data_IF_526740333847
#
_entry.id   IF_526740333847
#
_cell.length_a   1.000
_cell.length_b   1.000
_cell.length_c   1.000
_cell.angle_alpha   90.00
_cell.angle_beta   90.00
_cell.angle_gamma   90.00
#
_symmetry.space_group_name_H-M   'P 1'
#
loop_
_entity.id
_entity.type
_entity.pdbx_description
1 polymer ?
#
# COMPACT_ATOMS: atom_id res chain seq x y z
N UNK A 1 -28.32 -1.57 -4.77
CA UNK A 1 -27.86 0.14 -5.01
C UNK A 1 -27.64 -0.14 -6.67
N UNK A 2 -28.22 0.40 -7.72
CA UNK A 2 -27.56 -0.28 -9.08
C UNK A 2 -28.43 0.77 -10.35
N UNK A 3 -27.28 1.61 -11.00
CA UNK A 3 -27.90 2.27 -11.93
C UNK A 3 -26.68 1.72 -13.85
N UNK A 4 -27.76 1.94 -14.68
CA UNK A 4 -27.19 2.26 -16.06
C UNK A 4 -26.51 3.62 -16.33
N UNK A 5 -26.87 4.49 -15.40
CA UNK A 5 -25.70 5.41 -15.39
C UNK A 5 -25.36 6.13 -14.64
N UNK A 6 -24.77 7.10 -14.00
CA UNK A 6 -24.09 7.31 -12.68
C UNK A 6 -25.20 7.08 -11.70
N UNK A 7 -24.47 7.33 -10.32
CA UNK A 7 -25.25 6.97 -9.05
C UNK A 7 -24.44 8.71 -8.24
N UNK A 8 -25.44 8.95 -7.48
CA UNK A 8 -25.01 10.03 -6.29
C UNK A 8 -25.54 9.69 -5.60
N UNK A 9 -24.76 9.68 -4.05
CA UNK A 9 -24.90 8.78 -2.50
C UNK A 9 -24.44 9.88 -1.77
N UNK A 10 -25.80 10.83 -0.91
CA UNK A 10 -25.41 11.72 0.10
C UNK A 10 -25.80 11.08 1.21
N UNK A 11 -24.96 10.75 2.43
CA UNK A 11 -25.45 9.95 3.64
C UNK A 11 -24.16 10.77 4.64
N UNK A 12 -25.03 9.92 6.02
CA UNK A 12 -23.76 10.58 6.96
C UNK A 12 -23.06 8.80 6.57
N UNK A 13 -24.21 8.10 6.53
CA UNK A 13 -22.83 6.30 6.80
C UNK A 13 -23.92 5.77 5.46
N UNK A 14 -23.01 4.86 4.78
CA UNK A 14 -23.38 3.75 4.04
C UNK A 14 -22.87 2.41 4.95
N UNK A 15 -23.78 1.69 5.02
CA UNK A 15 -23.83 0.15 5.31
C UNK A 15 -24.24 -0.75 3.81
N UNK A 16 -22.95 -1.23 3.31
CA UNK A 16 -22.47 -2.02 2.14
C UNK A 16 -22.38 -3.43 2.76
N UNK A 17 -22.08 -3.81 3.77
CA UNK A 17 -21.50 -4.79 4.25
C UNK A 17 -22.58 -6.14 4.17
N UNK A 18 -22.33 -7.52 4.53
CA UNK A 18 -23.30 -8.54 4.26
C UNK A 18 -23.87 -9.01 3.26
N UNK A 19 -22.76 -8.93 2.11
CA UNK A 19 -22.56 -9.16 0.49
C UNK A 19 -23.57 -7.74 0.39
N UNK A 20 -23.97 -6.90 0.28
CA UNK A 20 -24.54 -5.40 -0.18
C UNK A 20 -23.50 -4.96 -1.44
N UNK A 21 -24.47 -4.93 -2.47
CA UNK A 21 -24.08 -4.38 -3.50
C UNK A 21 -24.33 -2.90 -3.92
N UNK A 22 -23.43 -2.38 -4.51
CA UNK A 22 -23.59 -0.84 -5.07
C UNK A 22 -22.72 -0.89 -6.36
N UNK A 23 -23.49 -0.68 -7.58
CA UNK A 23 -22.81 -0.35 -8.74
C UNK A 23 -23.30 0.35 -9.98
N UNK A 24 -22.51 0.79 -10.63
CA UNK A 24 -23.01 2.06 -11.82
C UNK A 24 -22.21 1.34 -13.33
N UNK A 25 -23.09 1.97 -14.28
CA UNK A 25 -22.25 1.95 -15.25
C UNK A 25 -21.63 3.37 -16.10
N UNK A 26 -22.42 4.43 -15.12
CA UNK A 26 -21.94 5.62 -14.61
C UNK A 26 -20.99 6.21 -14.01
N UNK A 27 -20.42 7.21 -13.43
CA UNK A 27 -19.47 7.75 -12.54
C UNK A 27 -20.59 7.22 -10.94
N UNK A 28 -19.82 6.71 -10.33
CA UNK A 28 -20.08 6.61 -8.96
C UNK A 28 -20.09 7.77 -7.80
N UNK A 29 -20.23 8.67 -7.84
CA UNK A 29 -19.85 9.77 -6.57
C UNK A 29 -20.72 10.04 -5.20
N UNK A 30 -20.10 9.39 -4.46
CA UNK A 30 -20.30 9.22 -3.21
C UNK A 30 -19.82 10.30 -2.23
N UNK A 31 -20.89 10.96 -1.46
CA UNK A 31 -20.58 11.70 -0.64
C UNK A 31 -20.99 11.25 1.20
N UNK A 32 -20.12 10.65 1.83
CA UNK A 32 -20.06 10.24 3.45
C UNK A 32 -19.35 10.50 4.29
N UNK A 33 -19.87 10.02 5.35
CA UNK A 33 -18.96 10.40 6.73
C UNK A 33 -18.58 9.03 6.75
N UNK A 34 -18.94 7.84 6.36
CA UNK A 34 -18.65 6.47 6.49
C UNK A 34 -18.95 5.39 5.57
N UNK A 35 -18.15 4.42 5.20
CA UNK A 35 -18.31 3.41 4.15
C UNK A 35 -18.30 2.25 4.90
N UNK A 36 -19.16 1.38 5.26
CA UNK A 36 -19.01 0.07 5.54
C UNK A 36 -19.16 -1.23 4.40
N UNK A 37 -18.24 -1.93 4.19
CA UNK A 37 -18.19 -3.13 3.58
C UNK A 37 -17.72 -4.18 3.56
N UNK A 38 -18.27 -4.68 5.00
CA UNK A 38 -17.70 -5.82 5.57
C UNK A 38 -18.47 -7.40 5.08
N UNK A 39 -17.91 -8.37 5.39
CA UNK A 39 -18.42 -9.36 5.20
C UNK A 39 -19.19 -9.44 2.86
N UNK A 40 -18.16 -9.40 2.31
CA UNK A 40 -18.25 -9.48 1.14
C UNK A 40 -18.80 -8.06 0.34
N UNK A 41 -19.09 -6.91 1.02
CA UNK A 41 -19.81 -6.00 0.12
C UNK A 41 -18.98 -5.23 -0.96
N UNK A 42 -20.01 -4.77 -1.56
CA UNK A 42 -19.26 -4.57 -3.08
C UNK A 42 -19.62 -2.94 -3.78
N UNK A 43 -18.42 -2.42 -3.77
CA UNK A 43 -18.99 -1.01 -4.59
C UNK A 43 -18.34 -1.02 -6.10
N UNK A 44 -18.82 -1.14 -6.98
CA UNK A 44 -18.09 -0.72 -8.45
C UNK A 44 -18.57 0.37 -9.77
N UNK A 45 -17.88 0.45 -9.83
CA UNK A 45 -18.55 1.25 -11.53
C UNK A 45 -17.58 0.83 -12.91
N UNK A 46 -18.21 1.12 -13.71
CA UNK A 46 -17.47 0.86 -14.97
C UNK A 46 -16.68 2.19 -15.97
N UNK A 47 -16.81 3.53 -15.04
CA UNK A 47 -16.19 4.42 -15.40
C UNK A 47 -15.71 5.46 -14.46
N UNK A 48 -15.72 4.96 -13.21
CA UNK A 48 -14.81 5.42 -11.78
C UNK A 48 -15.67 5.41 -10.81
N UNK A 49 -15.26 5.64 -9.79
CA UNK A 49 -15.82 5.81 -8.39
C UNK A 49 -15.18 7.20 -7.67
N UNK A 50 -15.93 8.16 -7.01
CA UNK A 50 -15.66 9.04 -6.55
C UNK A 50 -16.02 8.97 -4.50
N UNK A 51 -15.03 8.78 -4.07
CA UNK A 51 -15.79 8.67 -2.27
C UNK A 51 -15.26 10.09 -1.79
N UNK A 52 -16.11 10.75 -1.39
CA UNK A 52 -15.30 11.52 -0.18
C UNK A 52 -16.60 11.37 1.06
N UNK A 53 -15.29 11.47 2.07
CA UNK A 53 -15.51 10.76 3.73
C UNK A 53 -15.51 11.66 4.54
N UNK A 54 -15.40 12.91 4.04
CA UNK A 54 -15.30 14.17 4.98
C UNK A 54 -14.80 14.10 6.52
N UNK A 55 -13.51 13.02 6.40
CA UNK A 55 -12.38 13.13 7.40
C UNK A 55 -12.87 11.38 8.18
N UNK A 56 -14.10 10.73 7.86
CA UNK A 56 -14.85 9.40 8.42
C UNK A 56 -13.90 8.83 7.92
N UNK A 57 -14.67 7.55 8.26
CA UNK A 57 -13.61 5.59 8.38
C UNK A 57 -14.39 4.88 6.95
N UNK A 58 -13.24 4.37 6.38
CA UNK A 58 -13.12 3.84 5.35
C UNK A 58 -13.26 1.96 5.58
N UNK A 59 -14.44 1.35 5.61
CA UNK A 59 -14.00 -0.01 6.37
C UNK A 59 -14.45 -0.95 5.37
N UNK A 60 -13.37 -1.60 4.37
CA UNK A 60 -13.40 -2.68 3.44
C UNK A 60 -12.80 -3.83 3.80
N UNK A 61 -13.17 -4.45 4.51
CA UNK A 61 -12.30 -5.94 5.53
C UNK A 61 -13.54 -6.93 4.94
N UNK A 62 -13.07 -7.91 5.42
CA UNK A 62 -14.11 -9.47 5.36
C UNK A 62 -13.90 -9.57 4.01
N UNK A 63 -13.54 -9.74 3.01
CA UNK A 63 -13.79 -10.00 1.62
C UNK A 63 -14.62 -8.37 0.68
N UNK A 64 -14.34 -7.23 1.68
CA UNK A 64 -15.29 -6.15 1.09
C UNK A 64 -14.11 -5.64 -0.32
N UNK A 65 -14.81 -4.91 -1.59
CA UNK A 65 -14.51 -4.57 -2.67
C UNK A 65 -14.73 -3.33 -2.98
N UNK A 66 -13.92 -2.79 -3.58
CA UNK A 66 -14.23 -1.38 -3.96
C UNK A 66 -13.19 -0.99 -4.97
N UNK A 67 -13.84 -0.99 -6.46
CA UNK A 67 -13.18 -1.14 -7.64
C UNK A 67 -14.05 -0.90 -9.22
N UNK A 68 -12.56 -0.40 -9.75
CA UNK A 68 -13.21 0.64 -11.14
C UNK A 68 -11.98 0.29 -11.75
N UNK A 69 -12.18 0.25 -13.47
CA UNK A 69 -10.91 0.48 -14.46
C UNK A 69 -11.19 1.60 -14.86
N UNK A 70 -11.83 2.96 -14.23
CA UNK A 70 -12.23 4.31 -14.17
C UNK A 70 -11.21 4.94 -13.43
N UNK A 71 -11.54 5.99 -12.95
CA UNK A 71 -11.01 7.18 -11.93
C UNK A 71 -11.19 6.42 -10.67
N UNK A 72 -10.41 6.25 -9.86
CA UNK A 72 -10.72 6.03 -8.26
C UNK A 72 -10.12 7.18 -7.32
N UNK A 73 -11.28 8.40 -7.39
CA UNK A 73 -11.07 9.28 -6.17
C UNK A 73 -11.28 8.90 -4.75
N UNK A 74 -10.27 9.06 -4.07
CA UNK A 74 -10.58 9.11 -3.13
C UNK A 74 -10.22 10.70 -2.09
N UNK A 75 -11.41 10.99 -1.24
CA UNK A 75 -11.23 12.46 -0.79
C UNK A 75 -11.39 12.17 0.59
N UNK A 76 -10.23 13.52 1.61
CA UNK A 76 -10.56 13.15 2.71
C UNK A 76 -10.88 11.90 4.11
N UNK A 77 -10.24 11.06 3.62
CA UNK A 77 -10.04 9.93 4.33
C UNK A 77 -9.75 10.12 5.57
N UNK A 78 -10.02 9.60 6.78
CA UNK A 78 -10.08 9.14 8.26
C UNK A 78 -9.18 8.39 8.24
N UNK A 79 -9.95 6.99 8.95
CA UNK A 79 -9.25 5.93 8.96
C UNK A 79 -9.61 5.10 7.88
N UNK A 80 -8.56 4.28 7.56
CA UNK A 80 -8.95 3.00 6.10
C UNK A 80 -8.82 1.91 6.76
N UNK A 81 -9.41 1.14 7.07
CA UNK A 81 -9.31 -0.55 7.09
C UNK A 81 -9.91 -0.94 6.20
N UNK A 82 -8.88 -2.04 5.14
CA UNK A 82 -8.87 -2.76 4.37
C UNK A 82 -8.08 -4.02 4.77
N UNK A 83 -8.33 -4.52 5.53
CA UNK A 83 -8.02 -5.93 6.10
C UNK A 83 -8.59 -6.96 5.93
N UNK A 84 -7.82 -8.09 6.14
CA UNK A 84 -9.00 -9.19 5.97
C UNK A 84 -9.32 -9.22 4.76
N UNK A 85 -9.01 -9.79 3.84
CA UNK A 85 -9.10 -9.94 2.01
C UNK A 85 -10.01 -9.17 1.70
N UNK A 86 -9.91 -7.72 2.20
CA UNK A 86 -10.04 -6.15 1.57
C UNK A 86 -9.56 -5.96 0.17
N UNK A 87 -10.38 -5.10 -0.92
CA UNK A 87 -9.52 -5.28 -2.14
C UNK A 87 -10.06 -3.60 -2.42
N UNK A 88 -9.15 -2.74 -2.51
CA UNK A 88 -9.34 -1.55 -3.32
C UNK A 88 -8.53 -1.48 -4.40
N UNK A 89 -8.99 -1.15 -5.96
CA UNK A 89 -8.66 -1.41 -6.96
C UNK A 89 -8.88 -0.36 -7.83
N UNK A 90 -7.79 -0.26 -9.16
CA UNK A 90 -8.35 0.82 -9.93
C UNK A 90 -6.91 0.52 -11.46
N UNK A 91 -7.79 0.24 -12.62
CA UNK A 91 -6.97 0.28 -13.64
C UNK A 91 -6.43 1.50 -14.04
N UNK A 92 -6.12 2.64 -13.13
CA UNK A 92 -5.82 4.07 -13.47
C UNK A 92 -5.19 4.36 -12.34
N UNK A 93 -4.12 5.60 -12.13
CA UNK A 93 -3.05 5.66 -11.71
C UNK A 93 -4.34 6.70 -10.37
N UNK A 94 -4.26 6.01 -8.91
CA UNK A 94 -5.14 7.04 -8.02
C UNK A 94 -4.04 6.82 -6.53
N UNK A 95 -4.10 8.12 -6.20
CA UNK A 95 -3.89 8.29 -4.43
C UNK A 95 -4.87 8.33 -3.62
N UNK A 96 -4.40 7.20 -2.71
CA UNK A 96 -5.13 7.27 -1.06
C UNK A 96 -3.97 7.90 -0.24
N UNK A 97 -5.00 8.74 0.53
CA UNK A 97 -4.22 10.08 1.21
C UNK A 97 -5.29 9.66 2.48
N UNK A 98 -5.05 9.24 4.19
CA UNK A 98 -5.41 9.00 5.48
C UNK A 98 -4.78 9.13 6.34
N UNK A 99 -5.37 9.02 7.91
CA UNK A 99 -4.62 9.44 8.78
C UNK A 99 -4.03 8.48 8.96
N UNK A 100 -4.54 6.78 8.77
CA UNK A 100 -4.07 5.52 8.98
C UNK A 100 -4.35 4.77 8.03
N UNK A 101 -3.17 3.63 7.54
CA UNK A 101 -4.26 2.38 6.60
C UNK A 101 -3.87 0.83 7.23
N UNK A 102 -5.09 0.02 7.52
CA UNK A 102 -5.06 -1.19 8.10
C UNK A 102 -5.18 -1.71 6.66
N UNK A 103 -4.36 -2.14 6.18
CA UNK A 103 -4.12 -2.89 4.68
C UNK A 103 -3.94 -5.03 5.42
N UNK A 104 -3.91 -5.03 6.63
CA UNK A 104 -3.02 -6.29 7.00
C UNK A 104 -4.03 -7.74 6.39
N UNK A 105 -3.10 -8.30 5.12
CA UNK A 105 -4.03 -9.10 4.62
C UNK A 105 -5.22 -8.71 3.72
N UNK A 106 -4.64 -7.99 3.16
CA UNK A 106 -5.67 -6.95 2.28
C UNK A 106 -4.82 -6.52 0.98
N UNK A 107 -5.76 -5.95 0.16
CA UNK A 107 -5.07 -5.53 -1.67
C UNK A 107 -5.37 -4.46 -2.00
N UNK A 108 -4.28 -3.33 -2.31
CA UNK A 108 -4.46 -1.96 -2.69
C UNK A 108 -3.60 -1.70 -3.71
N UNK A 109 -4.37 -1.97 -5.12
CA UNK A 109 -3.85 -2.38 -6.53
C UNK A 109 -3.58 -1.43 -7.53
N UNK A 110 -2.91 -0.52 -7.74
CA UNK A 110 -3.14 0.47 -9.07
C UNK A 110 -2.44 -0.07 -10.54
N UNK A 111 -3.24 -1.05 -11.38
CA UNK A 111 -2.73 -1.10 -12.59
C UNK A 111 -1.98 -0.03 -13.34
N UNK A 112 -1.77 0.96 -12.72
CA UNK A 112 -1.09 2.10 -13.49
C UNK A 112 -0.28 2.67 -11.78
N UNK A 113 -0.15 4.13 -11.86
CA UNK A 113 0.88 4.53 -10.62
C UNK A 113 0.10 4.49 -9.43
N UNK A 114 0.30 3.88 -7.85
CA UNK A 114 -0.47 3.87 -6.66
C UNK A 114 0.61 5.08 -5.52
N UNK A 115 0.47 6.49 -5.45
CA UNK A 115 0.21 6.94 -4.70
C UNK A 115 -0.30 6.86 -2.87
N UNK A 116 0.61 6.70 -1.88
CA UNK A 116 0.12 6.73 -0.81
C UNK A 116 0.48 7.49 0.34
N UNK A 117 -0.20 8.64 0.83
CA UNK A 117 0.19 9.52 2.01
C UNK A 117 -0.77 9.40 3.30
N UNK A 118 0.10 8.84 4.07
CA UNK A 118 -0.28 8.33 5.33
C UNK A 118 0.04 8.78 6.30
N UNK A 119 -0.41 9.88 7.44
CA UNK A 119 -0.08 10.92 7.74
C UNK A 119 0.48 9.49 9.25
N UNK A 120 0.30 8.82 9.30
CA UNK A 120 0.50 8.00 10.96
C UNK A 120 0.67 6.51 10.57
N UNK A 121 -0.03 5.63 10.60
CA UNK A 121 0.79 4.32 10.21
C UNK A 121 -0.24 3.90 9.49
N UNK A 122 1.08 3.37 8.59
CA UNK A 122 0.42 1.72 7.46
C UNK A 122 0.91 0.79 7.69
N UNK A 123 -0.09 -0.33 7.64
CA UNK A 123 -0.09 -1.61 8.27
C UNK A 123 -0.13 -2.75 7.44
N UNK A 124 0.68 -2.85 6.75
CA UNK A 124 0.89 -3.94 5.23
C UNK A 124 1.19 -5.30 5.74
N UNK A 125 0.86 -5.50 7.13
CA UNK A 125 1.63 -7.15 7.88
C UNK A 125 0.55 -7.81 7.49
N UNK A 126 0.73 -9.54 7.65
CA UNK A 126 -0.11 -10.64 7.52
C UNK A 126 -0.68 -10.86 6.10
N UNK A 127 0.51 -10.85 5.27
CA UNK A 127 0.15 -10.98 4.21
C UNK A 127 -0.73 -9.87 3.36
N UNK A 128 -0.67 -8.46 3.57
CA UNK A 128 -0.95 -7.48 2.95
C UNK A 128 -0.16 -7.49 1.87
N UNK A 129 -1.06 -6.89 0.62
CA UNK A 129 -0.33 -6.42 -0.89
C UNK A 129 -0.88 -5.15 -1.14
N UNK A 130 0.11 -4.29 -1.22
CA UNK A 130 0.21 -2.40 -2.03
C UNK A 130 0.89 -3.51 -3.24
N UNK A 131 0.97 -2.88 -4.70
CA UNK A 131 0.96 -2.88 -5.56
C UNK A 131 0.76 -1.41 -6.95
N UNK A 132 1.51 -0.60 -7.43
CA UNK A 132 1.61 0.00 -8.16
C UNK A 132 2.19 -0.31 -8.99
N UNK A 133 1.72 -0.73 -10.50
CA UNK A 133 2.03 -1.60 -11.63
C UNK A 133 3.25 -0.48 -12.83
N UNK A 134 2.78 0.80 -12.55
CA UNK A 134 3.71 1.63 -13.32
C UNK A 134 4.65 2.69 -12.29
N UNK A 135 4.59 2.33 -11.11
CA UNK A 135 4.73 3.17 -10.04
C UNK A 135 4.51 3.47 -8.81
N UNK A 136 5.17 3.02 -7.53
CA UNK A 136 4.93 3.13 -6.46
C UNK A 136 5.33 4.02 -5.42
N UNK A 137 4.52 5.08 -4.95
CA UNK A 137 5.04 6.15 -4.21
C UNK A 137 4.57 6.17 -2.62
N UNK A 138 5.24 5.75 -1.98
CA UNK A 138 4.87 5.91 -0.50
C UNK A 138 5.59 6.97 0.85
N UNK A 139 4.43 7.70 1.67
CA UNK A 139 5.11 8.35 2.40
C UNK A 139 4.43 8.09 3.77
N UNK A 140 5.00 7.61 4.73
CA UNK A 140 4.22 7.59 5.73
C UNK A 140 5.19 8.08 7.33
N UNK A 141 4.33 8.14 8.19
CA UNK A 141 5.09 8.24 9.56
C UNK A 141 6.01 6.84 10.06
N UNK A 142 5.25 6.11 10.09
CA UNK A 142 5.54 4.64 9.96
C UNK A 142 5.06 3.25 8.94
N UNK A 143 5.85 2.52 8.70
CA UNK A 143 4.97 1.46 7.96
C UNK A 143 5.66 0.13 8.75
N UNK A 144 4.71 -0.62 8.29
CA UNK A 144 4.93 -1.81 8.66
C UNK A 144 4.57 -2.99 7.80
N UNK A 145 5.63 -3.69 7.10
CA UNK A 145 5.29 -4.45 6.11
C UNK A 145 6.12 -6.31 6.44
N UNK A 146 6.00 -6.50 7.33
CA UNK A 146 6.33 -7.33 8.79
C UNK A 146 5.24 -8.92 8.04
N UNK A 147 5.66 -9.97 8.40
CA UNK A 147 4.61 -10.85 8.04
C UNK A 147 4.09 -11.56 7.00
N UNK A 148 4.96 -11.73 6.05
CA UNK A 148 4.68 -11.67 4.73
C UNK A 148 4.31 -10.29 4.13
N UNK A 149 3.50 -9.11 4.59
CA UNK A 149 4.12 -8.49 4.09
C UNK A 149 4.57 -8.22 2.34
N UNK A 150 3.59 -7.44 1.48
CA UNK A 150 4.44 -7.07 -0.02
C UNK A 150 4.36 -5.46 -0.30
N UNK A 151 5.28 -5.15 -0.66
CA UNK A 151 5.30 -4.12 -1.44
C UNK A 151 5.63 -4.37 -3.30
N UNK A 152 4.95 -3.95 -4.01
CA UNK A 152 5.53 -4.51 -5.21
C UNK A 152 5.36 -3.66 -6.24
N UNK A 153 6.02 -3.28 -7.17
CA UNK A 153 6.25 -1.93 -9.02
C UNK A 153 6.83 -2.90 -9.56
N UNK A 154 6.27 -3.21 -10.78
CA UNK A 154 6.89 -3.56 -12.37
C UNK A 154 8.08 -2.14 -12.77
N UNK A 155 7.70 -1.04 -12.22
CA UNK A 155 9.05 0.32 -12.26
C UNK A 155 9.58 0.78 -11.15
N UNK A 156 9.69 1.91 -10.43
CA UNK A 156 10.28 2.22 -9.36
C UNK A 156 9.22 2.30 -8.18
N UNK A 157 10.05 1.57 -6.98
CA UNK A 157 9.27 2.35 -5.56
C UNK A 157 10.29 3.45 -5.22
N UNK A 158 9.12 4.63 -4.74
CA UNK A 158 9.96 5.46 -3.68
C UNK A 158 9.48 5.16 -2.46
N UNK A 159 10.26 5.14 -1.45
CA UNK A 159 9.80 4.29 -0.28
C UNK A 159 10.26 5.82 0.92
N UNK A 160 9.54 6.47 1.61
CA UNK A 160 9.74 7.94 2.35
C UNK A 160 9.14 7.55 3.95
N UNK A 161 9.73 6.97 4.69
CA UNK A 161 9.18 6.60 6.28
C UNK A 161 9.66 7.94 6.75
N UNK A 162 8.73 8.17 7.73
CA UNK A 162 9.54 9.57 8.79
C UNK A 162 9.98 8.78 10.02
N UNK A 163 9.98 7.52 10.61
CA UNK A 163 10.15 6.48 11.47
C UNK A 163 10.75 5.59 10.97
N UNK A 164 9.96 4.24 12.13
CA UNK A 164 10.46 2.76 11.14
C UNK A 164 9.67 2.38 10.48
N UNK A 165 10.83 2.03 9.17
CA UNK A 165 9.97 0.58 9.11
C UNK A 165 10.30 -0.44 9.15
N UNK A 166 9.35 -1.41 9.19
CA UNK A 166 9.39 -3.03 9.62
C UNK A 166 9.23 -3.71 7.98
N UNK A 167 9.99 -4.38 8.21
CA UNK A 167 10.33 -5.36 6.72
C UNK A 167 10.07 -6.59 7.42
N UNK A 168 10.68 -6.97 8.73
CA UNK A 168 10.93 -8.13 8.85
C UNK A 168 10.22 -9.10 8.67
N UNK A 169 10.38 -10.99 9.09
CA UNK A 169 9.57 -11.81 9.35
C UNK A 169 8.56 -12.11 7.33
N UNK A 170 9.68 -12.06 6.32
CA UNK A 170 9.18 -12.76 5.46
C UNK A 170 8.37 -11.46 4.92
N UNK A 171 9.02 -10.41 4.80
CA UNK A 171 8.74 -8.95 4.74
C UNK A 171 8.89 -8.45 3.31
N UNK A 172 8.02 -8.15 1.88
CA UNK A 172 9.12 -7.85 0.88
C UNK A 172 8.84 -6.64 0.24
N UNK A 173 9.98 -5.93 -0.20
CA UNK A 173 9.77 -4.73 -0.94
C UNK A 173 10.40 -5.13 -2.54
N UNK A 174 9.98 -5.20 -3.60
CA UNK A 174 10.34 -5.30 -4.58
C UNK A 174 10.15 -4.36 -5.76
N UNK A 175 10.84 -3.64 -6.34
CA UNK A 175 10.74 -2.98 -7.65
C UNK A 175 11.54 -3.17 -8.87
N UNK A 176 11.46 -2.16 -10.16
CA UNK A 176 12.59 -2.44 -10.95
C UNK A 176 13.75 -1.24 -10.14
N UNK A 177 13.39 -0.22 -9.59
CA UNK A 177 14.15 0.36 -8.96
C UNK A 177 13.56 0.70 -7.74
N UNK A 178 14.47 0.64 -6.82
CA UNK A 178 13.84 0.97 -4.97
C UNK A 178 14.56 1.90 -4.34
N UNK A 179 13.76 2.92 -4.18
CA UNK A 179 14.38 4.27 -3.36
C UNK A 179 13.90 4.23 -1.91
N UNK A 180 14.86 3.84 -0.93
CA UNK A 180 14.22 4.63 0.65
C UNK A 180 15.05 5.09 1.72
N UNK A 181 14.00 5.73 1.99
CA UNK A 181 14.23 6.76 3.07
C UNK A 181 13.99 6.58 4.61
N UNK A 182 14.47 5.88 5.86
CA UNK A 182 13.99 5.49 7.02
C UNK A 182 14.65 6.67 8.67
N UNK A 183 14.04 6.69 9.41
CA UNK A 183 14.93 6.78 10.70
C UNK A 183 15.58 5.22 11.46
N UNK A 184 14.55 4.26 11.00
CA UNK A 184 15.00 3.24 11.18
C UNK A 184 14.61 2.13 10.04
N UNK A 185 15.36 0.81 9.88
CA UNK A 185 14.51 -0.20 8.85
C UNK A 185 15.43 -1.75 9.46
N UNK A 186 14.17 -2.16 9.73
CA UNK A 186 14.60 -4.10 10.56
C UNK A 186 14.27 -4.52 9.14
N UNK A 187 15.24 -5.07 8.59
CA UNK A 187 14.66 -5.92 7.28
C UNK A 187 14.92 -7.13 7.80
N UNK A 188 15.27 -7.98 9.13
CA UNK A 188 15.85 -9.11 9.69
C UNK A 188 14.56 -10.03 9.40
N UNK A 189 14.71 -11.56 10.11
CA UNK A 189 13.70 -12.76 10.01
C UNK A 189 13.67 -13.08 8.37
N UNK A 190 14.49 -12.55 7.39
CA UNK A 190 14.05 -13.04 6.04
C UNK A 190 13.18 -11.99 5.66
N UNK A 191 13.59 -10.65 6.17
CA UNK A 191 13.22 -9.79 4.85
C UNK A 191 13.78 -9.50 3.45
N UNK A 192 13.32 -8.89 2.70
CA UNK A 192 13.82 -9.01 1.41
C UNK A 192 13.36 -7.54 1.11
N UNK A 193 14.38 -6.48 0.61
CA UNK A 193 14.23 -5.48 -0.60
C UNK A 193 15.18 -5.53 -1.58
N UNK A 194 14.37 -5.78 -2.91
CA UNK A 194 15.18 -5.95 -4.33
C UNK A 194 14.77 -4.94 -4.81
N UNK A 195 16.20 -4.67 -5.96
CA UNK A 195 15.92 -3.79 -7.34
C UNK A 195 16.14 -4.22 -8.36
N UNK A 196 16.10 -4.30 -9.33
CA UNK A 196 16.29 -5.33 -10.83
C UNK A 196 17.31 -4.37 -11.60
N UNK A 197 16.91 -2.79 -11.37
CA UNK A 197 18.06 -1.64 -12.01
C UNK A 197 19.10 -1.14 -11.12
N UNK A 198 18.62 -1.01 -9.44
CA UNK A 198 19.13 -0.69 -8.36
C UNK A 198 18.23 -0.20 -7.19
N UNK A 199 19.08 -0.36 -6.30
CA UNK A 199 18.70 -0.41 -5.07
C UNK A 199 19.17 0.65 -3.82
N UNK A 200 18.75 1.56 -3.51
CA UNK A 200 19.50 3.06 -3.01
C UNK A 200 18.53 3.38 -1.12
N UNK A 201 18.95 2.58 -0.31
CA UNK A 201 18.96 2.90 0.83
C UNK A 201 19.17 4.06 2.27
N UNK A 202 18.71 4.56 2.49
CA UNK A 202 19.22 6.11 3.18
C UNK A 202 18.08 5.41 4.61
N UNK A 203 19.21 5.68 5.54
CA UNK A 203 17.98 5.12 7.42
C UNK A 203 19.28 5.55 8.26
N UNK A 204 18.89 5.38 9.13
CA UNK A 204 19.87 5.44 10.37
C UNK A 204 20.01 4.41 11.07
N UNK A 205 19.70 3.49 11.79
CA UNK A 205 19.56 2.02 12.14
C UNK A 205 19.37 0.80 10.81
N UNK A 206 20.18 0.17 10.39
CA UNK A 206 19.40 -0.67 10.03
C UNK A 206 20.04 -2.22 10.25
N UNK A 207 18.64 -3.16 10.48
CA UNK A 207 19.08 -5.02 10.73
C UNK A 207 18.77 -5.18 9.57
N UNK A 208 19.95 -6.19 9.12
CA UNK A 208 19.40 -6.98 8.16
C UNK A 208 19.78 -8.55 8.68
N UNK A 209 19.71 -8.47 9.90
CA UNK A 209 20.03 -9.57 10.41
C UNK A 209 18.99 -11.12 9.99
N UNK A 210 19.62 -11.88 10.52
CA UNK A 210 18.68 -13.48 10.49
C UNK A 210 18.05 -13.84 9.39
N UNK A 211 18.83 -13.90 8.18
CA UNK A 211 18.31 -13.97 6.77
C UNK A 211 18.17 -12.81 5.96
N UNK A 212 17.89 -11.74 6.21
CA UNK A 212 17.62 -10.40 5.54
C UNK A 212 18.37 -10.15 4.27
N UNK A 213 17.60 -9.90 3.75
CA UNK A 213 18.36 -9.73 2.51
C UNK A 213 18.43 -8.13 1.57
N UNK A 214 18.99 -7.77 1.42
CA UNK A 214 19.00 -6.03 0.57
C UNK A 214 20.07 -6.49 -0.94
N UNK A 215 18.89 -6.59 -2.05
CA UNK A 215 19.62 -7.28 -2.98
C UNK A 215 19.12 -6.28 -4.36
N UNK A 216 20.01 -6.14 -5.21
CA UNK A 216 20.33 -5.52 -6.64
C UNK A 216 20.85 -6.30 -7.62
N UNK A 217 20.58 -6.34 -9.01
CA UNK A 217 20.93 -6.79 -10.15
C UNK A 217 21.45 -5.26 -10.85
N UNK A 218 21.31 -4.23 -10.14
CA UNK A 218 22.34 -2.65 -10.86
C UNK A 218 22.58 -2.59 -9.57
N UNK A 219 22.66 -1.41 -9.12
CA UNK A 219 23.72 -1.02 -8.31
C UNK A 219 23.14 -1.14 -6.85
N UNK A 220 23.77 -1.57 -5.62
CA UNK A 220 23.31 -1.52 -4.14
C UNK A 220 24.14 -0.43 -3.96
N UNK A 221 23.31 0.13 -2.97
CA UNK A 221 23.85 1.72 -2.18
C UNK A 221 23.34 1.93 -0.95
N UNK A 222 23.56 1.68 0.32
CA UNK A 222 23.04 1.72 1.28
C UNK A 222 23.99 3.00 2.23
N UNK A 223 23.28 3.88 2.59
CA UNK A 223 23.87 4.72 3.68
C UNK A 223 22.65 4.79 4.86
N UNK A 224 23.93 4.33 5.95
CA UNK A 224 23.14 3.51 7.48
C UNK A 224 24.35 4.31 8.27
N UNK A 225 23.86 4.87 9.79
CA UNK A 225 24.62 5.24 10.94
C UNK A 225 25.12 3.82 11.40
N UNK A 226 24.11 2.81 11.60
CA UNK A 226 24.52 1.65 12.03
C UNK A 226 24.07 0.75 11.06
N UNK A 227 24.73 -0.56 11.32
CA UNK A 227 24.58 -1.34 10.16
C UNK A 227 24.82 -2.99 10.76
N UNK A 228 23.48 -3.56 11.06
CA UNK A 228 23.53 -5.22 11.72
C UNK A 228 23.37 -5.91 10.43
N UNK A 229 24.42 -7.02 9.88
CA UNK A 229 24.03 -7.85 8.74
C UNK A 229 24.54 -9.25 8.94
N UNK A 230 24.31 -9.73 10.82
CA UNK A 230 24.98 -10.58 10.84
C UNK A 230 23.71 -11.54 10.01
N UNK A 231 24.74 -12.71 9.79
CA UNK A 231 23.47 -13.86 8.83
C UNK A 231 22.71 -13.16 8.06
N UNK A 232 22.85 -11.95 7.79
CA UNK A 232 21.94 -11.28 6.58
C UNK A 232 23.11 -11.30 5.28
N UNK A 233 22.59 -10.70 4.23
CA UNK A 233 22.91 -10.62 2.80
C UNK A 233 22.65 -9.16 2.26
N UNK A 234 24.59 -8.63 1.77
CA UNK A 234 23.94 -7.66 1.06
C UNK A 234 24.64 -7.70 -0.71
N UNK A 235 24.06 -7.26 -1.46
CA UNK A 235 24.33 -8.05 -3.21
C UNK A 235 24.15 -6.75 -3.55
N UNK A 236 24.73 -6.12 -4.29
CA UNK A 236 24.91 -5.76 -5.58
C UNK A 236 25.86 -6.20 -7.01
N UNK A 237 24.73 -6.67 -8.02
CA UNK A 237 25.78 -7.08 -8.71
C UNK A 237 26.85 -6.44 -10.09
N UNK A 238 26.61 -4.97 -9.71
CA UNK A 238 27.60 -4.26 -10.73
C UNK A 238 28.18 -3.68 -9.32
N UNK A 239 27.60 -3.07 -8.66
CA UNK A 239 28.26 -2.55 -7.55
C UNK A 239 27.61 -2.65 -5.75
N UNK A 240 28.33 -2.58 -4.82
CA UNK A 240 28.12 -2.58 -3.91
C UNK A 240 28.79 -1.17 -2.71
N UNK A 241 27.84 -0.15 -2.16
CA UNK A 241 28.69 1.10 -1.25
C UNK A 241 27.68 0.92 -0.60
N UNK A 242 28.55 1.08 0.70
CA UNK A 242 28.27 1.19 2.42
C UNK A 242 28.59 2.66 3.22
#
# INVERSE_FOLDING_TARGET
>A
IGSNAGITLVAARLDNGQQGRVSAKGLLDANLKGLDQRGGGVLVSETGVTLDLNGGTLVNRDGGLIATPGALLLRQLGAVDNGAGGEISSDRAFTLAAASLDNRGGRLIGADSLTLRIAQALDNSLGGVISGAAGLDIAAARLDNSAKGTLASRAGIDLRVDGALDNHAEGTVSGARLTLASASLDNSGKGLLSGNAGLTVVTGALDNAEGGQLISQGVLDVSSADLDNRGGALSGKQSLRL
#
